data_IF_662308473196
#
_entry.id   IF_662308473196
#
_cell.length_a   1.000
_cell.length_b   1.000
_cell.length_c   1.000
_cell.angle_alpha   90.00
_cell.angle_beta   90.00
_cell.angle_gamma   90.00
#
_symmetry.space_group_name_H-M   'P 1'
#
loop_
_entity.id
_entity.type
_entity.pdbx_description
1 polymer ?
#
# COMPACT_ATOMS: atom_id res chain seq x y z
N UNK A 1 -19.87 15.13 10.71
CA UNK A 1 -19.47 16.41 11.14
C UNK A 1 -18.19 16.32 10.87
N UNK A 2 -17.23 17.35 10.34
CA UNK A 2 -15.89 17.30 10.61
C UNK A 2 -15.52 17.29 11.93
N UNK A 3 -14.36 16.67 12.60
CA UNK A 3 -13.44 16.67 13.92
C UNK A 3 -12.84 17.86 13.47
N UNK A 4 -13.12 18.80 14.68
CA UNK A 4 -12.86 20.87 15.15
C UNK A 4 -11.40 20.45 14.23
N UNK A 5 -10.74 21.52 14.66
CA UNK A 5 -8.97 22.32 14.47
C UNK A 5 -8.52 20.87 15.38
N UNK A 6 -7.86 19.91 14.71
CA UNK A 6 -6.67 18.84 15.68
C UNK A 6 -5.46 20.03 15.69
N UNK A 7 -5.64 20.20 17.10
CA UNK A 7 -4.28 20.24 17.99
C UNK A 7 -3.33 19.64 18.51
N UNK A 8 -2.52 19.91 17.57
CA UNK A 8 -1.31 19.46 18.56
C UNK A 8 0.05 20.18 18.55
N UNK A 9 0.52 19.66 19.66
CA UNK A 9 1.48 20.40 20.44
C UNK A 9 2.64 20.16 19.25
N UNK A 10 3.80 21.28 19.82
CA UNK A 10 4.97 20.86 18.87
C UNK A 10 5.88 19.25 18.94
N UNK A 11 5.69 19.02 20.12
CA UNK A 11 6.37 17.79 20.64
C UNK A 11 5.45 16.62 19.25
N UNK A 12 4.17 16.42 19.78
CA UNK A 12 2.99 15.81 19.02
C UNK A 12 3.11 15.56 17.49
N UNK A 13 3.38 17.27 17.05
CA UNK A 13 3.70 16.93 15.21
C UNK A 13 5.16 16.49 15.08
N UNK A 14 6.03 16.80 15.88
CA UNK A 14 7.63 16.49 15.48
C UNK A 14 7.92 14.72 16.02
N UNK A 15 6.88 14.49 16.99
CA UNK A 15 6.65 12.66 17.14
C UNK A 15 6.14 12.14 15.82
N UNK A 16 5.20 12.23 15.22
CA UNK A 16 4.43 12.00 14.28
C UNK A 16 5.40 12.26 12.43
N UNK A 17 5.89 12.67 12.40
CA UNK A 17 6.76 13.09 11.32
C UNK A 17 7.79 12.20 11.69
N UNK A 18 8.70 12.04 12.69
CA UNK A 18 9.93 10.91 13.15
C UNK A 18 9.86 9.68 13.08
N UNK A 19 8.44 9.22 12.92
CA UNK A 19 7.89 7.57 13.23
C UNK A 19 8.31 6.83 12.36
N UNK A 20 9.25 6.00 12.34
CA UNK A 20 9.28 4.97 11.80
C UNK A 20 8.59 3.46 11.35
N UNK A 21 7.24 3.67 11.85
CA UNK A 21 6.24 2.85 11.77
C UNK A 21 6.75 1.46 12.45
N UNK A 22 7.63 1.76 13.36
CA UNK A 22 7.96 0.29 13.53
C UNK A 22 7.75 -0.06 15.40
N UNK A 23 6.70 0.85 15.65
CA UNK A 23 5.99 -0.05 16.98
C UNK A 23 6.30 0.93 18.24
N UNK A 24 7.41 1.73 18.07
CA UNK A 24 8.05 2.64 18.89
C UNK A 24 7.41 4.18 18.71
N UNK A 25 7.17 4.00 17.68
CA UNK A 25 6.44 5.47 17.63
C UNK A 25 5.02 5.79 17.68
N UNK A 26 4.05 6.37 17.28
CA UNK A 26 3.19 7.46 17.46
C UNK A 26 2.00 6.08 16.98
N UNK A 27 2.46 5.90 15.88
CA UNK A 27 1.18 4.94 14.85
C UNK A 27 1.27 3.73 15.02
N UNK A 28 0.61 2.52 15.83
CA UNK A 28 1.13 1.77 16.32
C UNK A 28 -0.37 0.73 15.57
N UNK A 29 0.43 -0.30 15.20
CA UNK A 29 -0.52 -1.29 14.18
C UNK A 29 -0.85 -2.44 14.80
N UNK A 30 -1.81 -2.72 14.83
CA UNK A 30 -2.94 -3.92 15.51
C UNK A 30 -2.61 -5.03 14.98
N UNK A 31 -1.78 -6.23 15.41
CA UNK A 31 -1.21 -7.67 14.76
C UNK A 31 -2.02 -8.39 15.29
N UNK A 32 -2.93 -8.63 15.87
CA UNK A 32 -3.75 -9.33 16.44
C UNK A 32 -5.07 -9.52 15.34
N UNK A 33 -5.27 -8.87 14.17
CA UNK A 33 -6.13 -8.99 13.56
C UNK A 33 -5.86 -10.39 12.71
N UNK A 34 -7.35 -11.13 12.39
CA UNK A 34 -7.62 -12.45 11.89
C UNK A 34 -7.54 -12.44 10.48
N UNK A 35 -7.30 -13.32 9.86
CA UNK A 35 -7.10 -13.41 8.23
C UNK A 35 -8.71 -13.28 7.68
N UNK A 36 -9.95 -13.44 8.69
CA UNK A 36 -11.37 -13.28 8.06
C UNK A 36 -11.58 -11.73 7.75
N UNK A 37 -10.69 -10.82 8.91
CA UNK A 37 -10.96 -9.75 8.95
C UNK A 37 -10.16 -8.71 7.78
N UNK A 38 -9.09 -9.47 7.15
CA UNK A 38 -8.44 -9.02 6.39
C UNK A 38 -8.58 -9.37 4.82
N UNK A 39 -9.68 -10.24 5.14
CA UNK A 39 -10.65 -10.96 3.66
C UNK A 39 -10.69 -10.06 2.65
N UNK A 40 -11.02 -8.49 2.34
CA UNK A 40 -11.19 -7.21 2.02
C UNK A 40 -9.75 -6.77 1.19
N UNK A 41 -9.47 -7.05 2.14
CA UNK A 41 -7.56 -6.28 1.69
C UNK A 41 -7.03 -7.10 0.10
N UNK A 42 -6.19 -6.25 -0.56
CA UNK A 42 -5.58 -7.19 -1.58
C UNK A 42 -4.50 -7.84 -0.99
N UNK A 43 -3.86 -7.04 -0.28
CA UNK A 43 -2.16 -7.43 -0.16
C UNK A 43 -2.22 -9.04 0.81
N UNK A 44 -2.89 -9.09 2.00
CA UNK A 44 -2.66 -10.67 2.60
C UNK A 44 -2.88 -11.76 1.95
N UNK A 45 -3.95 -11.91 1.42
CA UNK A 45 -4.87 -12.90 1.05
C UNK A 45 -3.86 -13.26 -0.67
N UNK A 46 -3.19 -12.10 -1.32
CA UNK A 46 -2.35 -12.26 -2.33
C UNK A 46 -0.94 -12.46 -2.06
N UNK A 47 -0.40 -11.94 -0.98
CA UNK A 47 0.63 -12.44 -0.62
C UNK A 47 1.28 -14.03 0.61
N UNK A 48 -0.11 -13.94 0.75
CA UNK A 48 0.13 -16.01 1.37
C UNK A 48 -0.07 -16.52 0.21
N UNK A 49 -0.65 -16.55 -0.81
CA UNK A 49 -0.53 -17.07 -2.31
C UNK A 49 0.44 -17.34 -3.10
N UNK A 50 1.45 -16.05 -3.01
CA UNK A 50 2.68 -16.52 -3.29
C UNK A 50 3.90 -17.31 -2.24
N UNK A 51 3.39 -16.21 -1.16
CA UNK A 51 4.65 -17.23 -0.02
C UNK A 51 4.60 -18.82 0.08
N UNK A 52 3.36 -19.42 -0.35
CA UNK A 52 3.00 -20.42 -0.40
C UNK A 52 3.47 -21.09 -1.43
N UNK A 53 3.51 -20.49 -2.55
CA UNK A 53 4.74 -21.16 -3.69
C UNK A 53 5.51 -20.60 -3.46
N UNK A 54 6.52 -20.32 -2.78
CA UNK A 54 7.66 -20.35 -1.92
C UNK A 54 7.98 -20.69 -1.34
N UNK A 55 7.60 -21.43 -0.24
CA UNK A 55 7.39 -22.35 0.32
C UNK A 55 8.15 -24.05 0.18
N UNK A 56 8.96 -24.42 0.96
CA UNK A 56 9.27 -25.83 0.41
C UNK A 56 10.84 -25.43 -0.42
N UNK A 57 10.75 -25.35 -1.78
CA UNK A 57 12.11 -25.04 -2.78
C UNK A 57 11.97 -23.77 -3.15
N UNK A 58 11.02 -23.25 -2.85
CA UNK A 58 11.62 -21.33 -3.75
C UNK A 58 11.09 -21.39 -5.18
N UNK A 59 10.61 -20.17 -5.98
CA UNK A 59 10.42 -20.07 -7.01
C UNK A 59 11.72 -19.66 -7.62
N UNK A 60 11.68 -20.43 -9.38
CA UNK A 60 13.01 -20.18 -10.04
C UNK A 60 12.79 -18.58 -10.85
N UNK A 61 13.62 -17.68 -10.51
CA UNK A 61 13.81 -16.70 -10.53
C UNK A 61 14.54 -16.81 -12.85
N UNK A 62 14.10 -15.40 -13.48
CA UNK A 62 14.67 -15.64 -14.35
C UNK A 62 16.45 -14.73 -14.53
N UNK A 63 17.07 -14.69 -15.17
CA UNK A 63 18.58 -14.34 -14.98
C UNK A 63 18.22 -12.52 -14.68
N UNK A 64 17.34 -11.97 -15.12
CA UNK A 64 17.24 -10.86 -14.17
C UNK A 64 17.08 -10.51 -13.04
N UNK A 65 16.44 -11.54 -12.89
CA UNK A 65 15.95 -11.45 -10.97
C UNK A 65 14.87 -11.71 -10.94
N UNK A 66 13.50 -11.11 -12.09
CA UNK A 66 12.39 -11.61 -12.44
C UNK A 66 11.32 -12.82 -11.77
N UNK A 67 10.59 -12.70 -11.77
CA UNK A 67 9.55 -13.90 -10.90
C UNK A 67 9.19 -14.37 -12.62
N UNK A 68 9.05 -15.85 -12.88
CA UNK A 68 9.42 -16.50 -14.05
C UNK A 68 8.09 -16.41 -14.35
N UNK A 69 7.68 -16.54 -15.87
CA UNK A 69 6.10 -16.61 -16.45
C UNK A 69 5.20 -17.39 -16.07
N UNK A 70 5.79 -19.13 -15.83
CA UNK A 70 5.24 -19.97 -15.70
C UNK A 70 4.54 -19.54 -14.10
N UNK A 71 5.15 -18.78 -12.91
CA UNK A 71 5.00 -18.22 -11.76
C UNK A 71 3.64 -17.08 -12.04
N UNK A 72 3.84 -16.23 -12.72
CA UNK A 72 3.06 -15.20 -12.93
C UNK A 72 1.93 -15.16 -13.51
N UNK A 73 2.23 -16.50 -14.34
CA UNK A 73 0.72 -16.33 -15.10
C UNK A 73 0.23 -17.34 -13.64
N UNK A 74 0.23 -18.21 -13.58
CA UNK A 74 -0.43 -18.61 -12.08
C UNK A 74 -0.81 -18.02 -11.02
N UNK A 75 -0.39 -17.00 -10.83
CA UNK A 75 -0.46 -15.61 -10.01
C UNK A 75 -2.04 -14.73 -10.63
N UNK A 76 -1.62 -14.37 -11.81
CA UNK A 76 -2.74 -13.67 -12.74
C UNK A 76 -3.95 -14.52 -12.20
N UNK A 77 -4.18 -15.83 -12.35
CA UNK A 77 -4.89 -16.98 -12.01
C UNK A 77 -5.71 -16.65 -11.05
N UNK A 78 -4.58 -16.74 -9.47
CA UNK A 78 -5.34 -16.85 -8.54
C UNK A 78 -5.57 -15.51 -7.43
N UNK A 79 -4.83 -14.33 -8.12
CA UNK A 79 -4.73 -13.54 -7.42
C UNK A 79 -6.29 -12.87 -7.60
N UNK A 80 -6.74 -12.16 -6.52
CA UNK A 80 -8.00 -11.59 -6.34
C UNK A 80 -7.42 -9.76 -6.01
N UNK A 81 -7.15 -9.26 -6.80
CA UNK A 81 -6.56 -7.40 -6.64
C UNK A 81 -7.66 -6.70 -7.70
N UNK A 82 -8.08 -5.58 -6.37
CA UNK A 82 -9.24 -4.46 -7.29
C UNK A 82 -8.06 -3.87 -8.29
N UNK A 83 -8.52 -3.72 -9.49
CA UNK A 83 -7.76 -2.87 -10.74
C UNK A 83 -7.05 -3.61 -11.74
N UNK A 84 -6.78 -4.96 -11.15
CA UNK A 84 -5.97 -5.82 -12.05
C UNK A 84 -6.61 -7.17 -12.37
N UNK A 85 -8.18 -7.26 -13.13
CA UNK A 85 -8.51 -8.41 -13.63
C UNK A 85 -8.25 -9.10 -14.01
N UNK A 86 -7.99 -10.49 -13.89
CA UNK A 86 -7.36 -11.39 -14.92
C UNK A 86 -7.39 -11.31 -16.45
N UNK A 87 -8.86 -10.96 -17.23
CA UNK A 87 -9.24 -11.04 -18.13
C UNK A 87 -8.73 -9.60 -18.91
N UNK A 88 -8.28 -8.31 -18.62
CA UNK A 88 -8.04 -7.40 -19.07
C UNK A 88 -6.12 -7.47 -19.34
N UNK A 89 -5.46 -8.26 -18.17
CA UNK A 89 -4.24 -8.01 -18.17
C UNK A 89 -4.08 -9.73 -19.60
N UNK A 90 -4.61 -10.34 -19.90
CA UNK A 90 -4.60 -11.16 -20.93
C UNK A 90 -5.20 -10.14 -22.25
N UNK A 91 -5.69 -9.38 -22.03
CA UNK A 91 -6.26 -8.95 -23.38
C UNK A 91 -5.34 -7.66 -23.77
N UNK A 92 -4.60 -7.11 -22.94
CA UNK A 92 -3.54 -6.30 -22.72
C UNK A 92 -1.97 -7.28 -23.63
N UNK A 93 -1.83 -8.26 -22.87
CA UNK A 93 -0.51 -8.96 -23.35
C UNK A 93 -0.48 -10.34 -23.79
N UNK A 94 -0.31 -10.41 -25.23
CA UNK A 94 -0.25 -11.94 -25.51
C UNK A 94 0.92 -13.03 -24.52
N UNK A 95 1.83 -12.53 -23.87
CA UNK A 95 2.74 -12.92 -22.60
C UNK A 95 2.94 -11.99 -21.42
N UNK A 96 2.60 -12.70 -20.32
CA UNK A 96 2.59 -11.89 -18.99
C UNK A 96 4.01 -12.29 -18.76
N UNK A 97 4.89 -11.17 -18.49
CA UNK A 97 5.90 -11.74 -17.57
C UNK A 97 5.61 -10.38 -16.37
N UNK A 98 6.76 -10.37 -15.17
CA UNK A 98 6.49 -9.72 -13.69
C UNK A 98 5.71 -8.26 -14.44
N UNK A 99 6.72 -7.43 -15.10
CA UNK A 99 6.63 -6.43 -15.29
C UNK A 99 5.34 -5.78 -16.08
N UNK A 100 4.65 -6.74 -16.28
CA UNK A 100 2.91 -6.82 -16.56
C UNK A 100 2.12 -6.63 -15.93
N UNK A 101 2.41 -7.53 -14.94
CA UNK A 101 1.76 -7.63 -14.00
C UNK A 101 1.88 -6.64 -12.26
N UNK A 102 1.63 -5.77 -12.44
CA UNK A 102 1.63 -5.06 -11.34
C UNK A 102 1.86 -5.83 -9.18
N UNK A 103 0.69 -6.78 -9.15
CA UNK A 103 0.16 -6.73 -8.07
C UNK A 103 1.70 -8.10 -7.57
N UNK A 104 2.20 -8.60 -8.58
CA UNK A 104 3.26 -9.65 -8.61
C UNK A 104 4.46 -8.78 -8.51
N UNK A 105 4.60 -7.94 -9.19
CA UNK A 105 5.88 -7.15 -9.37
C UNK A 105 5.73 -6.45 -7.55
N UNK A 106 4.64 -5.63 -6.97
CA UNK A 106 4.98 -4.97 -6.33
C UNK A 106 5.57 -6.39 -4.84
N UNK A 107 4.73 -7.36 -4.74
CA UNK A 107 4.26 -8.62 -4.02
C UNK A 107 5.99 -9.08 -3.62
N UNK A 108 6.56 -9.13 -4.80
CA UNK A 108 7.90 -9.57 -4.76
C UNK A 108 9.13 -8.79 -4.41
N UNK A 109 8.59 -7.67 -4.49
CA UNK A 109 9.74 -6.16 -4.13
C UNK A 109 9.36 -6.38 -2.55
N UNK A 110 8.15 -5.83 -1.82
CA UNK A 110 7.70 -5.96 -0.38
C UNK A 110 8.08 -7.29 0.92
N UNK A 111 8.14 -8.37 -0.58
CA UNK A 111 8.20 -9.81 0.71
C UNK A 111 10.20 -9.37 0.75
N UNK A 112 10.76 -9.23 -0.45
CA UNK A 112 11.83 -9.02 -0.17
C UNK A 112 12.82 -7.85 1.07
N UNK A 113 12.34 -6.81 0.62
CA UNK A 113 12.27 -5.62 1.52
C UNK A 113 11.99 -5.84 2.90
N UNK A 114 10.56 -6.59 3.28
CA UNK A 114 10.47 -6.52 4.55
C UNK A 114 11.04 -8.15 4.99
N UNK A 115 12.16 -8.70 4.44
CA UNK A 115 12.79 -9.74 4.74
C UNK A 115 12.30 -11.05 4.50
N UNK A 116 11.11 -11.08 4.22
CA UNK A 116 10.34 -12.16 3.86
C UNK A 116 10.65 -13.21 3.10
N UNK A 117 11.10 -12.61 1.97
CA UNK A 117 11.73 -13.64 1.14
C UNK A 117 13.09 -13.40 0.72
N UNK A 118 14.00 -14.38 -0.02
CA UNK A 118 15.36 -13.85 0.28
C UNK A 118 15.22 -14.22 -1.11
N UNK A 119 16.55 -13.84 -2.20
CA UNK A 119 17.49 -14.60 -3.52
C UNK A 119 18.36 -15.49 -2.74
N UNK A 120 18.28 -16.78 -3.35
CA UNK A 120 19.16 -17.69 -3.03
C UNK A 120 19.66 -18.60 -4.16
N UNK A 121 20.60 -18.77 -4.62
CA UNK A 121 20.79 -19.33 -5.84
C UNK A 121 20.32 -19.50 -6.98
N UNK A 122 19.87 -18.43 -7.57
CA UNK A 122 18.82 -17.81 -8.59
C UNK A 122 17.09 -18.26 -8.57
N UNK A 123 16.52 -18.35 -6.78
CA UNK A 123 16.05 -18.63 -6.77
C UNK A 123 15.38 -18.14 -5.56
N UNK A 124 13.83 -17.53 -5.77
CA UNK A 124 13.29 -17.00 -4.58
C UNK A 124 12.84 -17.93 -3.72
N UNK A 125 13.29 -17.71 -2.08
CA UNK A 125 12.47 -18.44 -1.08
C UNK A 125 12.16 -17.73 0.21
N UNK A 126 11.14 -18.10 0.60
CA UNK A 126 10.67 -17.75 2.19
C UNK A 126 11.79 -17.59 3.22
N UNK A 127 12.33 -16.62 3.62
CA UNK A 127 13.03 -16.88 4.93
C UNK A 127 12.36 -17.56 6.28
N UNK A 128 13.08 -17.72 7.40
CA UNK A 128 12.89 -18.03 8.55
C UNK A 128 11.86 -17.56 9.39
N UNK A 129 11.63 -15.66 8.82
CA UNK A 129 10.70 -14.55 9.34
C UNK A 129 9.50 -15.15 8.58
N UNK A 130 9.52 -15.07 6.87
CA UNK A 130 8.53 -15.73 5.77
C UNK A 130 8.00 -16.61 6.54
N UNK A 131 8.31 -17.79 6.73
CA UNK A 131 7.35 -19.17 7.29
C UNK A 131 7.06 -18.77 8.17
N UNK A 132 7.39 -18.09 9.13
CA UNK A 132 6.70 -17.70 10.41
C UNK A 132 5.48 -17.33 10.58
N UNK A 133 5.27 -16.42 9.40
CA UNK A 133 4.05 -15.27 9.15
C UNK A 133 3.49 -15.67 8.11
N UNK A 134 3.54 -17.12 7.41
CA UNK A 134 2.75 -17.81 7.19
C UNK A 134 1.30 -18.24 7.57
N UNK A 135 1.50 -19.19 8.49
CA UNK A 135 0.25 -19.48 9.26
C UNK A 135 -0.72 -17.96 8.63
N UNK A 136 -2.76 -18.81 9.30
CA UNK A 136 -3.17 -17.90 9.33
C UNK A 136 -3.38 -17.29 10.67
N UNK A 137 -3.35 -17.52 11.61
CA UNK A 137 -2.67 -16.69 13.03
C UNK A 137 -2.15 -15.79 12.61
N UNK A 138 -1.13 -15.70 12.14
CA UNK A 138 -0.09 -14.28 11.61
C UNK A 138 -0.38 -13.58 10.74
N UNK A 139 -1.89 -13.69 10.55
CA UNK A 139 -2.26 -12.64 9.24
C UNK A 139 -2.39 -11.38 9.75
N UNK A 140 -2.64 -10.71 10.66
CA UNK A 140 -2.27 -9.45 11.36
C UNK A 140 -0.80 -9.09 11.17
N UNK A 141 -0.26 -10.07 11.93
CA UNK A 141 0.97 -9.76 11.70
C UNK A 141 1.80 -9.00 10.31
N UNK A 142 1.83 -10.61 9.37
CA UNK A 142 2.10 -9.82 8.06
C UNK A 142 1.25 -8.66 7.55
N UNK A 143 0.16 -8.28 7.81
CA UNK A 143 -0.53 -6.93 7.32
C UNK A 143 0.43 -5.96 7.95
N UNK A 144 0.47 -6.05 9.16
CA UNK A 144 1.46 -4.73 9.75
C UNK A 144 2.88 -5.11 9.44
N UNK A 145 3.99 -5.50 9.17
CA UNK A 145 5.13 -5.92 8.34
C UNK A 145 4.80 -5.31 6.88
N UNK A 146 3.70 -6.19 6.29
CA UNK A 146 3.51 -5.16 4.63
C UNK A 146 3.56 -3.92 4.78
N UNK A 147 2.57 -3.47 5.37
CA UNK A 147 1.91 -2.30 5.69
C UNK A 147 3.12 -0.98 5.78
N UNK A 148 4.03 -1.27 7.12
CA UNK A 148 5.38 -0.91 7.34
C UNK A 148 5.96 -1.02 5.95
N UNK A 149 6.75 -2.30 5.57
CA UNK A 149 7.35 -1.93 4.93
C UNK A 149 7.01 -1.01 3.81
N UNK A 150 5.84 -1.25 2.98
CA UNK A 150 5.71 -0.27 1.74
C UNK A 150 5.90 0.94 2.29
N UNK A 151 6.06 1.56 3.54
CA UNK A 151 5.86 3.12 3.87
C UNK A 151 7.14 3.53 4.17
N UNK A 152 8.10 2.79 4.57
CA UNK A 152 9.75 2.99 4.86
C UNK A 152 10.69 2.19 4.37
N UNK A 153 10.27 1.20 3.35
CA UNK A 153 11.18 0.58 3.04
C UNK A 153 10.99 0.56 0.96
N UNK A 154 9.80 0.53 0.57
CA UNK A 154 9.58 0.45 -0.39
C UNK A 154 9.72 1.47 -1.42
N UNK A 155 9.69 1.95 -2.61
CA UNK A 155 9.63 3.28 -3.38
C UNK A 155 8.26 3.27 -3.68
N UNK A 156 7.08 3.82 -3.06
CA UNK A 156 5.75 3.96 -3.58
C UNK A 156 5.68 4.47 -5.06
N UNK A 157 6.80 5.62 -5.41
CA UNK A 157 6.94 6.30 -6.86
C UNK A 157 7.10 5.51 -7.91
N UNK A 158 7.56 3.95 -7.28
CA UNK A 158 8.09 3.17 -8.67
C UNK A 158 7.22 2.98 -9.42
N UNK A 159 5.29 2.59 -9.24
CA UNK A 159 4.55 2.76 -9.77
C UNK A 159 3.87 3.87 -10.50
N UNK A 160 4.22 5.14 -10.22
CA UNK A 160 4.19 6.08 -11.35
C UNK A 160 5.37 6.97 -11.79
N UNK A 161 4.72 7.54 -13.03
CA UNK A 161 5.26 8.27 -13.63
C UNK A 161 5.31 10.13 -14.19
N UNK A 162 5.27 10.52 -12.25
CA UNK A 162 5.34 11.75 -12.03
C UNK A 162 6.55 12.23 -11.93
N UNK A 163 7.00 13.16 -12.88
CA UNK A 163 8.27 13.89 -12.07
C UNK A 163 8.22 14.95 -10.96
N UNK A 164 7.80 14.44 -9.64
CA UNK A 164 7.49 15.21 -8.49
C UNK A 164 8.75 14.13 -7.77
N UNK A 165 9.23 15.09 -6.50
CA UNK A 165 9.98 14.43 -5.21
C UNK A 165 9.08 13.66 -4.83
N UNK A 166 9.59 12.61 -3.68
CA UNK A 166 8.87 11.81 -2.98
C UNK A 166 8.79 13.10 -1.69
N UNK A 167 7.47 13.30 -1.54
CA UNK A 167 7.19 14.57 -0.43
C UNK A 167 6.26 13.42 0.74
N UNK A 168 5.98 12.61 0.48
CA UNK A 168 5.07 12.29 1.43
C UNK A 168 5.64 11.04 2.58
N UNK A 169 6.90 10.23 2.37
CA UNK A 169 7.71 9.17 3.07
C UNK A 169 7.68 9.85 4.27
N UNK A 170 8.57 11.13 4.54
CA UNK A 170 8.85 11.64 5.32
C UNK A 170 7.70 11.76 6.89
N UNK A 171 6.43 11.77 6.18
CA UNK A 171 5.61 12.77 6.56
C UNK A 171 4.05 11.41 7.00
N UNK A 172 4.41 10.32 6.58
CA UNK A 172 3.20 9.34 6.43
C UNK A 172 2.67 9.23 7.73
N UNK A 173 2.96 8.74 9.02
CA UNK A 173 2.39 8.58 9.88
C UNK A 173 1.54 9.97 10.47
N UNK A 174 2.21 10.97 10.37
CA UNK A 174 1.45 12.32 10.27
C UNK A 174 -0.01 12.39 9.07
N UNK A 175 0.23 11.61 7.90
CA UNK A 175 -0.90 11.69 7.36
C UNK A 175 -1.60 10.32 8.02
N UNK A 176 -1.10 9.64 8.22
CA UNK A 176 -2.30 8.30 8.48
C UNK A 176 -2.89 9.29 9.85
N UNK A 177 -2.36 9.89 10.84
CA UNK A 177 -2.65 10.33 12.06
C UNK A 177 -4.18 11.00 11.53
N UNK A 178 -3.98 11.65 10.58
CA UNK A 178 -4.74 12.82 10.03
C UNK A 178 -5.56 12.03 9.11
N UNK A 179 -5.76 11.64 8.53
CA UNK A 179 -6.92 10.40 7.82
C UNK A 179 -7.53 9.96 8.87
N UNK A 180 -6.99 9.59 10.49
CA UNK A 180 -7.90 9.14 10.97
C UNK A 180 -8.82 10.04 11.64
N UNK A 181 -8.30 11.42 11.96
CA UNK A 181 -9.19 13.05 12.28
C UNK A 181 -10.14 12.88 11.01
N UNK A 182 -9.89 13.21 10.01
CA UNK A 182 -11.10 13.96 8.76
C UNK A 182 -11.79 13.14 8.18
N UNK A 183 -11.07 12.22 7.66
CA UNK A 183 -11.80 10.90 6.60
C UNK A 183 -12.42 10.12 7.13
N UNK A 184 -13.67 10.40 7.72
CA UNK A 184 -14.78 9.47 7.61
C UNK A 184 -15.97 9.66 7.04
N UNK A 185 -16.00 10.81 5.85
CA UNK A 185 -17.30 11.19 5.14
C UNK A 185 -15.96 11.08 3.62
N UNK A 186 -16.48 10.78 2.48
CA UNK A 186 -16.43 10.91 0.75
C UNK A 186 -15.45 11.82 1.14
N UNK A 187 -14.53 12.09 0.31
CA UNK A 187 -13.56 13.31 -0.08
C UNK A 187 -12.94 12.99 -1.18
N UNK A 188 -12.37 13.88 -1.91
CA UNK A 188 -11.95 13.85 -3.22
C UNK A 188 -9.95 14.07 -2.28
N UNK A 189 -9.41 13.12 -3.64
CA UNK A 189 -8.17 12.88 -3.32
C UNK A 189 -7.85 14.97 -2.87
N UNK A 190 -7.56 15.21 -3.57
CA UNK A 190 -6.96 17.13 -3.45
C UNK A 190 -7.32 17.66 -2.23
N UNK A 191 -8.63 17.75 -1.98
CA UNK A 191 -9.23 17.96 -0.59
C UNK A 191 -8.65 17.54 0.52
N UNK A 192 -8.61 15.89 0.18
CA UNK A 192 -7.97 15.14 1.60
C UNK A 192 -6.22 15.38 1.79
N UNK A 193 -6.28 15.54 0.92
CA UNK A 193 -4.07 15.91 0.63
C UNK A 193 -3.96 17.09 1.32
N UNK A 194 -4.68 18.22 0.71
CA UNK A 194 -4.63 19.42 1.22
C UNK A 194 -5.08 19.71 2.77
N UNK A 195 -5.94 18.84 3.54
CA UNK A 195 -6.23 18.15 4.92
C UNK A 195 -5.31 17.49 5.98
N UNK A 196 -4.22 16.44 5.07
CA UNK A 196 -3.67 15.33 5.36
C UNK A 196 -2.01 15.89 5.97
N UNK A 197 -1.41 16.73 4.64
CA UNK A 197 -0.30 16.43 4.25
C UNK A 197 0.35 18.34 4.87
N UNK A 198 1.83 18.12 5.16
CA UNK A 198 2.56 19.63 5.55
C UNK A 198 2.66 20.31 4.04
N UNK A 199 2.10 21.35 4.10
CA UNK A 199 2.41 22.15 2.69
C UNK A 199 4.04 21.93 2.83
N UNK A 200 4.82 21.71 1.36
CA UNK A 200 6.53 21.81 1.08
C UNK A 200 6.29 22.68 -0.65
N UNK A 201 7.50 23.22 -0.40
CA UNK A 201 7.87 24.28 -2.09
C UNK A 201 7.96 22.99 -2.74
N UNK A 202 8.17 21.77 -2.77
CA UNK A 202 8.23 20.42 -4.07
C UNK A 202 6.66 21.02 -4.43
N UNK A 203 5.56 20.77 -4.06
CA UNK A 203 4.33 20.50 -3.90
C UNK A 203 4.21 21.62 -4.64
N UNK A 204 4.00 23.03 -4.12
CA UNK A 204 3.79 24.25 -5.08
C UNK A 204 4.24 24.64 -6.09
N UNK A 205 5.35 24.04 -6.39
CA UNK A 205 6.93 24.35 -7.51
C UNK A 205 5.74 23.20 -8.59
N UNK A 206 5.27 22.16 -8.43
CA UNK A 206 5.03 21.28 -9.33
C UNK A 206 4.94 21.99 -10.67
N UNK A 207 4.80 21.12 -11.81
CA UNK A 207 5.04 21.54 -13.29
C UNK A 207 3.72 21.79 -13.63
N UNK A 208 2.46 20.92 -13.27
CA UNK A 208 1.08 21.20 -13.51
C UNK A 208 -0.01 21.37 -11.74
N UNK A 209 -0.71 22.07 -11.75
CA UNK A 209 -2.07 22.27 -10.46
C UNK A 209 -2.04 20.78 -9.70
N UNK A 210 -2.34 19.97 -10.94
CA UNK A 210 -3.19 18.75 -10.55
C UNK A 210 -1.79 17.04 -10.04
N UNK A 211 -0.56 17.65 -10.39
CA UNK A 211 0.35 16.59 -9.77
C UNK A 211 0.62 16.43 -8.82
N UNK A 212 0.12 17.35 -7.89
CA UNK A 212 0.79 16.71 -6.31
C UNK A 212 -0.34 16.18 -5.56
N UNK A 213 -2.00 16.38 -6.00
CA UNK A 213 -3.04 15.12 -5.55
C UNK A 213 -2.75 13.97 -6.49
N UNK A 214 -2.67 14.48 -7.43
CA UNK A 214 -2.04 12.87 -8.59
C UNK A 214 -1.12 11.80 -7.83
N UNK A 215 -0.78 12.55 -7.59
CA UNK A 215 0.99 12.03 -7.20
C UNK A 215 0.43 11.27 -5.09
N UNK A 216 -0.35 12.02 -4.56
CA UNK A 216 -0.82 11.79 -3.13
C UNK A 216 -1.66 10.63 -4.06
N UNK A 217 -2.48 10.91 -4.62
CA UNK A 217 -3.28 9.42 -4.79
C UNK A 217 -2.83 8.22 -5.66
N UNK A 218 -1.45 8.28 -6.01
CA UNK A 218 0.02 7.15 -6.68
C UNK A 218 0.46 6.48 -5.55
N UNK A 219 1.07 7.58 -4.77
CA UNK A 219 2.08 7.22 -3.75
C UNK A 219 1.60 7.02 -2.42
N UNK A 220 0.29 7.08 -2.18
CA UNK A 220 -0.44 7.06 -0.61
C UNK A 220 -1.61 6.19 -0.84
N UNK A 221 -2.85 6.81 -1.25
CA UNK A 221 -4.27 6.33 -1.09
C UNK A 221 -4.20 4.60 -2.24
N UNK A 222 -3.38 4.99 -3.28
CA UNK A 222 -3.33 3.40 -3.54
C UNK A 222 -2.80 2.14 -2.42
N UNK A 223 -2.23 2.46 -1.93
CA UNK A 223 -1.31 1.82 -1.06
C UNK A 223 -2.06 1.51 -0.02
N UNK A 224 -2.97 2.66 0.69
CA UNK A 224 -4.18 2.39 1.61
C UNK A 224 -5.62 1.56 1.34
N UNK A 225 -5.83 1.49 0.32
CA UNK A 225 -6.84 0.79 -0.69
C UNK A 225 -5.97 -0.90 -0.98
N UNK A 226 -5.22 -1.20 -1.18
CA UNK A 226 -4.98 -2.33 -1.08
C UNK A 226 -4.39 -2.63 0.02
N UNK A 227 -4.09 -2.46 0.98
CA UNK A 227 -4.26 -2.67 2.88
C UNK A 227 -5.74 -2.43 3.02
N UNK A 228 -6.75 -2.23 2.16
CA UNK A 228 -8.16 -2.17 2.62
C UNK A 228 -8.28 -1.01 4.07
N UNK A 229 -7.35 -0.41 3.88
CA UNK A 229 -7.70 0.76 4.98
C UNK A 229 -8.54 2.12 4.58
N UNK A 230 -8.85 2.40 3.29
CA UNK A 230 -9.60 3.13 2.64
C UNK A 230 -10.04 2.89 1.49
N UNK A 231 -11.46 3.20 0.94
CA UNK A 231 -12.50 2.95 0.19
C UNK A 231 -12.43 3.44 -1.04
N UNK A 232 -12.68 3.55 -2.50
CA UNK A 232 -13.02 4.49 -3.57
C UNK A 232 -14.29 4.48 -4.10
N UNK A 233 -15.01 5.41 -4.46
CA UNK A 233 -16.18 5.40 -5.10
C UNK A 233 -16.10 6.69 -6.61
N UNK A 234 -16.79 6.27 -7.78
CA UNK A 234 -16.93 7.85 -8.21
C UNK A 234 -17.39 8.36 -7.93
N UNK A 235 -17.69 9.80 -7.89
CA UNK A 235 -18.71 10.54 -7.91
C UNK A 235 -20.02 9.98 -8.47
N UNK A 236 -21.05 10.95 -8.13
CA UNK A 236 -22.16 10.18 -9.25
C UNK A 236 -21.92 11.39 -10.49
N UNK A 237 -22.86 10.06 -11.25
CA UNK A 237 -22.54 10.76 -12.52
C UNK A 237 -23.11 12.13 -13.12
N UNK A 238 -22.26 13.35 -13.72
CA UNK A 238 -23.20 14.05 -14.34
C UNK A 238 -22.29 14.53 -15.54
N UNK A 239 -22.90 15.17 -15.97
CA UNK A 239 -21.94 15.33 -17.84
C UNK A 239 -20.39 15.99 -17.92
N UNK A 240 -19.86 15.43 -16.10
CA UNK A 240 -18.37 15.95 -17.11
C UNK A 240 -17.47 14.86 -16.70
N UNK A 241 -17.33 14.36 -17.79
CA UNK A 241 -16.28 13.18 -17.95
C UNK A 241 -15.13 13.16 -16.74
N UNK A 242 -14.70 14.52 -16.06
CA UNK A 242 -13.72 14.24 -15.26
C UNK A 242 -14.09 14.46 -13.76
N UNK A 243 -14.85 13.25 -13.32
CA UNK A 243 -15.43 13.06 -12.15
C UNK A 243 -14.20 13.02 -10.93
N UNK A 244 -14.15 13.71 -9.63
CA UNK A 244 -13.31 12.93 -8.88
C UNK A 244 -13.51 11.80 -8.53
N UNK A 245 -12.76 10.69 -8.07
CA UNK A 245 -12.25 9.90 -7.69
C UNK A 245 -12.71 10.21 -5.89
N UNK A 246 -13.75 9.95 -5.42
CA UNK A 246 -13.70 10.07 -3.76
C UNK A 246 -13.63 8.85 -2.73
N UNK A 247 -12.47 9.16 -1.56
CA UNK A 247 -12.20 8.11 -0.80
C UNK A 247 -12.42 8.91 0.61
N UNK A 248 -12.65 7.29 1.01
CA UNK A 248 -12.88 7.52 2.97
C UNK A 248 -12.22 6.20 3.45
N UNK A 249 -12.25 6.37 4.65
CA UNK A 249 -11.58 5.30 6.03
C UNK A 249 -12.68 4.16 5.61
N UNK A 250 -12.32 3.00 5.81
CA UNK A 250 -12.74 1.80 6.33
C UNK A 250 -13.01 1.22 7.50
N UNK A 251 -14.18 0.15 7.98
CA UNK A 251 -13.69 0.32 9.26
C UNK A 251 -12.50 -0.56 9.80
N UNK A 252 -12.08 -1.30 8.52
CA UNK A 252 -10.90 -1.91 9.29
C UNK A 252 -9.44 -0.71 9.68
N UNK A 253 -9.87 0.32 9.04
CA UNK A 253 -8.75 1.37 9.70
C UNK A 253 -8.47 1.93 11.07
N UNK A 254 -9.72 2.03 12.03
CA UNK A 254 -8.88 2.26 13.16
C UNK A 254 -8.92 1.05 13.96
N UNK A 255 -9.36 0.12 13.18
CA UNK A 255 -8.90 -1.77 13.87
C UNK A 255 -7.73 -2.00 13.53
N UNK A 256 -6.93 -1.63 12.54
CA UNK A 256 -5.62 -1.49 12.46
C UNK A 256 -4.59 -0.32 13.64
N UNK A 257 -5.12 0.79 13.13
CA UNK A 257 -4.14 1.68 13.08
C UNK A 257 -4.74 2.85 14.61
N UNK A 258 -3.81 2.75 15.37
CA UNK A 258 -4.13 3.76 16.92
C UNK A 258 -2.92 4.38 16.69
N UNK A 259 -2.85 5.76 17.66
CA UNK A 259 -2.62 6.66 17.61
C UNK A 259 -2.02 6.97 19.09
N UNK A 260 -1.12 6.91 19.75
CA UNK A 260 -0.24 7.55 20.89
C UNK A 260 -0.24 9.26 20.98
N UNK A 261 -0.67 9.93 20.04
CA UNK A 261 -0.60 11.52 20.45
C UNK A 261 -1.08 12.25 21.67
#
# INVERSE_FOLDING_TARGET
>A
MSKGIVKLTEQQASALVHDDLDGAGPCLMNEGLTLTDLAATNVVPNARILMAELDGKGAKLTAKGNLNRKLVESLVDRFQWQGYPAERIRDMNKVINEDDYTPALYLHAVLKLGGLARTEKGSLKLTKKGKALLPEEAAGKLQAVLLRTTFTRYNPAFLDRYEMKEIFSWQISLILYLIDQFNDDWRPADALMRSVTIPCKEAEGARTPDTPWRTFEARVLRYLRWFGLIEEKQAAANDDWFQPKLYRKTALYSRMLTFQV
#
